data_IF_303510378378
#
_entry.id   IF_303510378378
#
_cell.length_a   1.000
_cell.length_b   1.000
_cell.length_c   1.000
_cell.angle_alpha   90.00
_cell.angle_beta   90.00
_cell.angle_gamma   90.00
#
_symmetry.space_group_name_H-M   'P 1'
#
loop_
_entity.id
_entity.type
_entity.pdbx_description
1 polymer ?
#
# COMPACT_ATOMS: atom_id res chain seq x y z
N UNK A 1 -10.87 -5.62 7.93
CA UNK A 1 -11.05 -6.60 8.73
C UNK A 1 -9.93 -7.14 9.06
N UNK A 2 -8.25 -7.64 8.89
CA UNK A 2 -7.02 -8.52 8.95
C UNK A 2 -6.47 -7.04 9.83
N UNK A 3 -6.59 -5.47 9.81
CA UNK A 3 -6.26 -5.09 11.03
C UNK A 3 -7.30 -5.00 12.21
N UNK A 4 -8.34 -5.70 12.50
CA UNK A 4 -8.91 -5.56 13.53
C UNK A 4 -8.73 -6.86 14.00
N UNK A 5 -7.71 -8.01 13.33
CA UNK A 5 -7.66 -9.16 13.64
C UNK A 5 -8.14 -10.69 13.04
N UNK A 6 -9.03 -10.01 12.12
CA UNK A 6 -9.64 -10.87 11.20
C UNK A 6 -8.67 -11.83 10.06
N UNK A 7 -8.89 -12.91 10.81
CA UNK A 7 -7.59 -13.87 9.22
C UNK A 7 -8.72 -14.12 8.05
N UNK A 8 -7.56 -14.21 6.57
CA UNK A 8 -7.94 -14.60 5.67
C UNK A 8 -8.22 -15.88 5.23
N UNK A 9 -9.06 -16.38 4.72
CA UNK A 9 -8.62 -17.76 3.84
C UNK A 9 -8.62 -17.24 2.13
N UNK A 10 -7.58 -18.02 2.08
CA UNK A 10 -7.19 -17.29 0.35
C UNK A 10 -7.87 -19.24 -0.42
N UNK A 11 -8.70 -19.19 -1.29
CA UNK A 11 -9.22 -20.38 -2.01
C UNK A 11 -8.99 -19.92 -3.10
N UNK A 12 -7.61 -20.80 -3.89
CA UNK A 12 -7.17 -20.99 -5.08
C UNK A 12 -8.46 -21.32 -6.25
N UNK A 13 -9.57 -21.72 -5.85
CA UNK A 13 -10.16 -21.73 -6.72
C UNK A 13 -10.79 -20.94 -7.53
N UNK A 14 -11.30 -20.72 -8.66
CA UNK A 14 -11.83 -19.48 -9.60
C UNK A 14 -13.24 -20.22 -9.59
N UNK A 15 -14.18 -19.57 -9.20
CA UNK A 15 -15.47 -19.29 -8.83
C UNK A 15 -16.19 -18.50 -9.99
N UNK A 16 -15.80 -17.21 -10.37
CA UNK A 16 -16.58 -16.27 -11.10
C UNK A 16 -15.40 -15.49 -12.47
N UNK A 17 -15.38 -15.68 -13.46
CA UNK A 17 -14.74 -15.24 -14.33
C UNK A 17 -15.20 -13.65 -14.63
N UNK A 18 -14.50 -13.06 -13.81
CA UNK A 18 -14.08 -11.66 -14.19
C UNK A 18 -14.11 -11.15 -15.53
N UNK A 19 -15.34 -10.14 -16.23
CA UNK A 19 -15.45 -9.76 -17.72
C UNK A 19 -14.77 -8.33 -17.55
N UNK A 20 -13.33 -8.35 -18.14
CA UNK A 20 -12.46 -7.26 -18.22
C UNK A 20 -13.20 -6.67 -19.52
N UNK A 21 -13.52 -5.12 -18.96
CA UNK A 21 -14.39 -4.07 -20.19
C UNK A 21 -12.70 -2.73 -20.76
N UNK A 22 -12.77 -2.29 -21.54
CA UNK A 22 -11.72 -1.60 -21.97
C UNK A 22 -11.52 -0.55 -21.26
N UNK A 23 -13.04 0.02 -20.86
CA UNK A 23 -12.40 1.17 -19.97
C UNK A 23 -12.43 0.75 -18.22
N UNK A 24 -11.91 -0.51 -18.05
CA UNK A 24 -11.85 -0.72 -16.73
C UNK A 24 -10.63 -0.05 -15.89
N UNK A 25 -11.02 0.49 -14.75
CA UNK A 25 -10.09 1.09 -13.95
C UNK A 25 -8.85 0.60 -13.52
N UNK A 26 -9.39 -0.86 -13.05
CA UNK A 26 -8.67 -2.34 -12.49
C UNK A 26 -8.20 -3.07 -13.73
N UNK A 27 -7.67 -2.41 -14.95
CA UNK A 27 -7.29 -3.66 -15.86
C UNK A 27 -6.34 -4.14 -15.69
N UNK A 28 -5.58 -5.16 -16.11
CA UNK A 28 -4.96 -6.09 -16.68
C UNK A 28 -3.71 -5.45 -16.72
N UNK A 29 -2.32 -5.23 -15.47
CA UNK A 29 -1.74 -4.38 -16.02
C UNK A 29 -0.46 -4.93 -16.68
N UNK A 30 -0.59 -5.29 -17.96
CA UNK A 30 0.64 -6.65 -18.65
C UNK A 30 1.15 -5.41 -19.59
N UNK A 31 0.56 -3.96 -19.82
CA UNK A 31 1.80 -2.71 -20.33
C UNK A 31 2.44 -1.97 -19.75
N UNK A 32 4.02 -2.17 -20.48
CA UNK A 32 4.78 -1.29 -19.75
C UNK A 32 4.85 0.06 -19.86
N UNK A 33 3.55 0.53 -20.35
CA UNK A 33 3.29 1.97 -20.47
C UNK A 33 2.37 1.82 -19.14
N UNK A 34 1.15 1.51 -18.59
CA UNK A 34 0.52 0.95 -17.63
C UNK A 34 1.52 1.58 -16.26
N UNK A 35 2.55 0.72 -15.93
CA UNK A 35 3.71 0.78 -15.53
C UNK A 35 4.05 2.03 -14.92
N UNK A 36 4.65 2.85 -16.58
CA UNK A 36 5.07 4.23 -16.39
C UNK A 36 4.30 5.06 -15.81
N UNK A 37 2.86 5.15 -16.22
CA UNK A 37 1.68 5.72 -15.67
C UNK A 37 1.78 5.47 -14.04
N UNK A 38 1.70 4.57 -13.47
CA UNK A 38 1.47 4.54 -12.32
C UNK A 38 2.81 5.10 -11.70
N UNK A 39 3.82 4.87 -11.92
CA UNK A 39 5.22 5.74 -11.50
C UNK A 39 5.05 7.36 -11.29
N UNK A 40 4.37 7.39 -12.75
CA UNK A 40 3.99 9.13 -12.44
C UNK A 40 3.17 9.37 -11.27
N UNK A 41 1.89 8.47 -10.64
CA UNK A 41 1.37 8.73 -10.22
C UNK A 41 2.10 9.15 -8.35
N UNK A 42 2.70 7.79 -8.74
CA UNK A 42 3.90 8.07 -7.90
C UNK A 42 4.43 9.57 -7.21
N UNK A 43 4.80 9.94 -8.83
CA UNK A 43 5.83 11.16 -8.68
C UNK A 43 5.09 12.51 -8.34
N UNK A 44 4.05 12.31 -8.68
CA UNK A 44 3.39 13.83 -8.73
C UNK A 44 2.59 13.98 -7.53
N UNK A 45 2.48 13.00 -6.28
CA UNK A 45 2.64 13.08 -5.22
C UNK A 45 0.83 12.63 -4.86
N UNK A 46 0.22 12.16 -5.75
CA UNK A 46 -1.26 11.43 -5.77
C UNK A 46 -1.31 10.93 -4.53
N UNK A 47 -0.55 9.52 -4.51
CA UNK A 47 -0.25 8.43 -3.81
C UNK A 47 0.21 8.75 -2.50
N UNK A 48 1.06 10.51 -2.39
CA UNK A 48 0.94 10.31 -1.10
C UNK A 48 -0.61 11.26 -0.08
N UNK A 49 -1.32 11.68 -1.01
CA UNK A 49 -2.45 11.86 -0.80
C UNK A 49 -3.34 10.93 -0.47
N UNK A 50 -3.24 9.72 -1.07
CA UNK A 50 -4.09 8.90 -0.88
C UNK A 50 -4.17 8.00 0.33
N UNK A 51 -2.67 7.74 0.82
CA UNK A 51 -2.11 7.56 1.64
C UNK A 51 -2.70 8.25 3.15
N UNK A 52 -2.20 9.56 2.77
CA UNK A 52 -3.46 10.87 3.81
C UNK A 52 -4.43 10.54 4.26
N UNK A 53 -5.59 10.57 3.11
CA UNK A 53 -6.97 10.10 3.36
C UNK A 53 -7.08 8.77 4.11
N UNK A 54 -6.53 7.50 4.03
CA UNK A 54 -6.16 6.28 4.58
C UNK A 54 -5.81 6.36 5.95
N UNK A 55 -4.77 7.24 6.44
CA UNK A 55 -4.57 7.12 7.72
C UNK A 55 -5.12 8.21 8.70
N UNK A 56 -5.90 9.21 7.98
CA UNK A 56 -7.14 10.15 8.49
C UNK A 56 -8.07 9.07 8.86
N UNK A 57 -8.37 7.72 7.98
CA UNK A 57 -9.60 7.09 8.35
C UNK A 57 -9.24 6.05 8.92
N UNK A 58 -7.95 5.23 9.11
CA UNK A 58 -7.91 4.63 10.50
C UNK A 58 -7.95 5.02 11.85
N UNK A 59 -7.39 6.39 11.66
CA UNK A 59 -7.33 7.23 12.79
C UNK A 59 -8.52 7.69 13.42
N UNK A 60 -9.53 7.34 12.43
CA UNK A 60 -11.53 7.55 13.12
C UNK A 60 -11.87 5.99 13.54
N UNK A 61 -11.05 5.43 13.45
CA UNK A 61 -11.30 4.25 13.93
C UNK A 61 -10.34 3.09 14.82
N UNK A 62 -9.23 4.20 15.61
CA UNK A 62 -8.51 3.19 16.82
C UNK A 62 -8.40 2.17 17.51
N UNK A 63 -10.12 2.14 18.18
CA UNK A 63 -10.52 0.95 18.82
C UNK A 63 -10.89 -0.39 18.09
N UNK A 64 -10.81 -0.60 16.74
CA UNK A 64 -10.90 -1.19 16.03
C UNK A 64 -9.87 -2.08 15.59
N UNK A 65 -8.74 -1.57 15.92
CA UNK A 65 -7.61 -2.65 15.25
C UNK A 65 -7.32 -2.92 16.86
N UNK A 66 -6.78 -3.82 16.10
CA UNK A 66 -5.83 -4.86 16.96
C UNK A 66 -4.64 -4.33 17.42
N UNK A 67 -3.85 -4.34 18.92
CA UNK A 67 -2.91 -4.12 19.61
C UNK A 67 -1.78 -4.06 18.59
N UNK A 68 -1.47 -5.08 18.15
CA UNK A 68 -0.02 -5.59 17.31
C UNK A 68 -0.62 -4.34 15.69
N UNK A 69 -1.12 -4.39 14.98
CA UNK A 69 -1.70 -3.36 14.10
C UNK A 69 -1.39 -1.92 14.57
N UNK A 70 -2.06 -1.73 15.74
CA UNK A 70 -2.39 -0.25 16.13
C UNK A 70 -0.60 0.21 16.30
N UNK A 71 0.16 -0.39 16.78
CA UNK A 71 1.90 -0.38 16.82
C UNK A 71 2.37 -0.20 15.36
N UNK A 72 2.05 -1.14 14.53
CA UNK A 72 2.73 -1.07 13.35
C UNK A 72 2.17 0.48 12.54
N UNK A 73 0.72 0.45 12.60
CA UNK A 73 -0.08 1.97 12.49
C UNK A 73 0.72 3.12 12.64
N UNK A 74 1.05 3.09 14.02
CA UNK A 74 2.17 4.44 14.63
C UNK A 74 3.45 4.43 14.00
N UNK A 75 4.00 3.07 13.98
CA UNK A 75 5.34 3.09 13.33
C UNK A 75 5.30 3.32 11.75
N UNK A 76 4.14 3.28 11.14
CA UNK A 76 4.10 3.79 9.68
C UNK A 76 3.99 5.53 9.75
N UNK A 77 2.99 5.73 10.61
CA UNK A 77 2.54 7.40 10.52
C UNK A 77 4.33 7.81 10.69
N UNK A 78 4.89 7.57 12.45
CA UNK A 78 6.01 7.95 11.97
C UNK A 78 7.21 7.93 11.02
N UNK A 79 7.39 6.90 9.86
CA UNK A 79 8.43 6.70 9.18
C UNK A 79 8.23 7.67 8.29
N UNK A 80 6.76 8.48 8.02
CA UNK A 80 6.71 9.51 6.93
C UNK A 80 7.41 10.73 7.23
N UNK A 81 7.77 11.48 8.30
CA UNK A 81 8.41 12.20 8.96
C UNK A 81 9.98 11.77 8.82
N UNK A 82 10.53 10.70 9.35
CA UNK A 82 11.62 10.63 9.53
C UNK A 82 12.48 10.62 8.11
N UNK A 83 14.08 10.32 8.90
CA UNK A 83 15.01 10.64 7.56
C UNK A 83 14.96 9.58 7.11
N UNK A 84 15.63 9.13 5.64
CA UNK A 84 15.85 7.93 4.46
C UNK A 84 16.01 6.63 4.99
N UNK A 85 17.25 6.72 6.16
CA UNK A 85 18.23 5.84 6.51
C UNK A 85 16.72 4.61 7.56
N UNK A 86 15.97 5.44 8.35
CA UNK A 86 15.11 5.60 9.50
C UNK A 86 13.72 4.76 8.64
N UNK A 87 13.36 5.62 7.56
CA UNK A 87 12.44 5.15 6.69
C UNK A 87 12.60 3.73 5.94
N UNK A 88 13.80 3.50 5.31
CA UNK A 88 14.18 2.39 5.02
C UNK A 88 13.86 0.84 6.03
N UNK A 89 14.34 1.16 7.36
CA UNK A 89 14.50 0.57 8.30
C UNK A 89 13.01 0.09 8.34
N UNK A 90 12.12 1.55 9.04
CA UNK A 90 10.76 1.07 9.09
C UNK A 90 10.10 0.23 8.75
N UNK A 91 10.39 0.56 6.90
CA UNK A 91 9.30 -0.03 6.23
C UNK A 91 9.67 -1.70 6.43
N UNK A 92 10.63 -2.01 6.48
CA UNK A 92 10.76 -3.44 6.81
C UNK A 92 10.55 -4.07 8.17
N UNK A 93 10.28 -3.15 9.67
CA UNK A 93 10.35 -3.26 10.63
C UNK A 93 8.49 -3.51 10.09
N UNK A 94 7.67 -2.91 9.71
CA UNK A 94 6.28 -2.79 9.45
C UNK A 94 5.84 -4.04 8.75
N UNK A 95 6.89 -4.58 7.74
CA UNK A 95 6.55 -6.04 6.75
C UNK A 95 6.07 -5.54 5.63
N UNK A 96 6.16 -4.43 5.26
CA UNK A 96 5.29 -3.59 4.01
C UNK A 96 6.36 -4.38 2.34
N UNK A 97 5.46 -4.91 2.22
CA UNK A 97 5.50 -5.40 0.69
C UNK A 97 4.66 -5.64 -0.41
N UNK A 98 4.66 -5.77 -1.07
CA UNK A 98 3.63 -5.95 -2.64
C UNK A 98 4.02 -7.26 -2.77
N UNK A 99 2.65 -8.00 -3.49
CA UNK A 99 2.80 -9.34 -4.27
C UNK A 99 3.96 -9.53 -5.57
N UNK A 100 4.19 -8.49 -6.14
CA UNK A 100 5.13 -8.31 -6.95
C UNK A 100 6.28 -7.43 -7.03
N UNK A 101 7.61 -8.39 -7.15
CA UNK A 101 8.80 -7.19 -6.91
C UNK A 101 8.96 -5.79 -7.29
N UNK A 102 8.22 -6.47 -8.33
CA UNK A 102 8.00 -4.86 -8.99
C UNK A 102 7.49 -3.91 -8.18
N UNK A 103 6.29 -4.22 -7.79
CA UNK A 103 5.52 -3.30 -6.93
C UNK A 103 6.29 -3.04 -5.32
N UNK A 104 7.12 -3.66 -4.98
CA UNK A 104 7.73 -3.78 -4.14
C UNK A 104 8.82 -2.59 -4.03
N UNK A 105 9.93 -3.09 -5.38
CA UNK A 105 10.27 -1.29 -5.70
C UNK A 105 9.75 -0.38 -6.33
N UNK A 106 8.80 0.14 -6.45
CA UNK A 106 7.86 0.26 -6.70
C UNK A 106 7.50 1.52 -5.46
N UNK A 107 7.46 0.80 -4.50
CA UNK A 107 7.02 1.24 -2.90
C UNK A 107 8.55 1.43 -2.07
N UNK A 108 9.24 0.95 -2.84
CA UNK A 108 10.56 1.12 -2.18
C UNK A 108 10.95 2.91 -2.60
N UNK A 109 10.51 2.99 -4.20
CA UNK A 109 10.74 4.39 -4.91
C UNK A 109 9.90 5.57 -3.88
N UNK A 110 9.03 5.29 -3.94
CA UNK A 110 8.25 6.05 -3.39
C UNK A 110 8.18 6.33 -1.28
N UNK A 111 8.91 5.32 -0.80
CA UNK A 111 9.70 6.02 0.44
C UNK A 111 10.69 6.67 0.33
N UNK A 112 11.73 5.98 -1.01
CA UNK A 112 12.93 7.05 -0.70
C UNK A 112 12.64 8.20 -1.23
N UNK A 113 11.84 8.65 -2.11
CA UNK A 113 11.19 9.95 -2.75
C UNK A 113 9.87 10.64 -1.36
N UNK A 114 9.92 10.31 -0.56
CA UNK A 114 8.75 10.87 0.14
C UNK A 114 7.36 11.14 -0.07
N UNK A 115 7.02 10.08 -0.84
CA UNK A 115 6.31 10.02 -1.63
C UNK A 115 4.57 8.92 -0.94
N UNK A 116 5.07 8.65 -0.37
CA UNK A 116 3.91 7.93 1.00
C UNK A 116 3.42 8.60 2.32
#
# INVERSE_FOLDING_TARGET
MTGCGGSIYYDPNQYIKYRQHPNSLVGENTSLISRLDKLGLVLNGQFRVMISKNISAINGIPNLLSRENKEIFNLFKEMRSRKLKDRLRLIGVCGIYRQSWQGTFSLLLAVIFKRI
#
